data_IF_548667177818
#
_entry.id   IF_548667177818
#
_cell.length_a   1.000
_cell.length_b   1.000
_cell.length_c   1.000
_cell.angle_alpha   90.00
_cell.angle_beta   90.00
_cell.angle_gamma   90.00
#
_symmetry.space_group_name_H-M   'P 1'
#
loop_
_entity.id
_entity.type
_entity.pdbx_description
1 polymer ?
#
# COMPACT_ATOMS: atom_id res chain seq x y z
N UNK A 1 -26.81 10.93 6.93
CA UNK A 1 -25.44 9.97 6.83
C UNK A 1 -24.37 10.47 7.77
N UNK A 2 -24.04 11.35 7.72
CA UNK A 2 -22.64 11.68 8.53
C UNK A 2 -22.84 11.46 9.90
N UNK A 3 -23.95 11.57 10.29
CA UNK A 3 -24.51 10.96 11.96
C UNK A 3 -24.83 9.83 11.89
N UNK A 4 -24.73 8.86 11.25
CA UNK A 4 -24.78 7.42 10.96
C UNK A 4 -23.49 7.00 10.93
N UNK A 5 -22.93 7.78 10.93
CA UNK A 5 -21.12 7.23 10.33
C UNK A 5 -20.78 7.89 11.95
N UNK A 6 -20.86 9.02 12.73
CA UNK A 6 -20.90 8.98 14.03
C UNK A 6 -21.13 8.13 14.83
N UNK A 7 -22.48 7.72 14.87
CA UNK A 7 -23.01 6.68 15.31
C UNK A 7 -22.51 5.72 15.79
N UNK A 8 -22.01 5.08 14.73
CA UNK A 8 -21.34 3.52 14.04
C UNK A 8 -19.76 3.52 14.76
N UNK A 9 -19.56 4.79 14.68
CA UNK A 9 -17.92 5.31 15.47
C UNK A 9 -18.21 4.69 16.93
N UNK A 10 -19.13 6.14 17.37
CA UNK A 10 -19.40 6.01 18.97
C UNK A 10 -19.98 4.34 19.42
N UNK A 11 -20.30 3.59 18.48
CA UNK A 11 -20.47 2.06 18.85
C UNK A 11 -19.50 1.36 19.19
N UNK A 12 -18.03 1.67 18.48
CA UNK A 12 -16.90 0.72 17.70
C UNK A 12 -16.05 1.28 19.66
N UNK A 13 -15.91 3.23 19.70
CA UNK A 13 -15.15 3.57 20.91
C UNK A 13 -15.98 3.19 21.90
N UNK A 14 -16.58 3.08 22.29
CA UNK A 14 -17.45 2.62 23.75
C UNK A 14 -18.04 1.77 23.66
N UNK A 15 -17.39 0.16 23.17
CA UNK A 15 -17.65 -1.16 22.95
C UNK A 15 -16.61 -1.60 24.33
N UNK A 16 -17.20 -2.14 25.30
CA UNK A 16 -16.59 -2.54 26.37
C UNK A 16 -15.78 -4.05 26.26
N UNK A 17 -16.15 -4.64 25.08
CA UNK A 17 -15.68 -5.65 24.97
C UNK A 17 -14.83 -6.00 23.30
N UNK A 18 -13.68 -6.58 23.23
CA UNK A 18 -12.85 -6.59 21.45
C UNK A 18 -14.17 -6.95 20.68
N UNK A 19 -14.50 -5.36 19.69
CA UNK A 19 -15.27 -5.60 19.06
C UNK A 19 -15.26 -6.78 17.78
N UNK A 20 -16.20 -7.37 17.28
CA UNK A 20 -15.96 -8.69 15.74
C UNK A 20 -15.54 -7.51 14.91
N UNK A 21 -15.02 -8.41 14.12
CA UNK A 21 -14.47 -8.17 13.18
C UNK A 21 -15.35 -7.84 11.66
N UNK A 22 -16.47 -8.27 11.96
CA UNK A 22 -17.96 -7.89 11.13
C UNK A 22 -18.44 -6.60 11.41
N UNK A 23 -18.31 -5.89 12.77
CA UNK A 23 -19.33 -4.71 13.12
C UNK A 23 -18.14 -3.61 12.48
N UNK A 24 -16.80 -3.57 12.69
CA UNK A 24 -15.57 -3.25 12.30
C UNK A 24 -15.46 -3.26 10.32
N UNK A 25 -15.77 -4.25 9.91
CA UNK A 25 -16.10 -4.12 8.48
C UNK A 25 -17.23 -3.37 8.09
N UNK A 26 -18.16 -3.87 8.55
CA UNK A 26 -20.02 -3.24 8.38
C UNK A 26 -19.48 -1.51 8.48
N UNK A 27 -18.90 -1.20 9.48
CA UNK A 27 -18.82 0.39 9.35
C UNK A 27 -17.40 0.81 8.87
N UNK A 28 -16.86 0.39 8.19
CA UNK A 28 -15.96 0.63 7.25
C UNK A 28 -16.67 0.74 5.74
N UNK A 29 -17.15 -0.11 5.50
CA UNK A 29 -18.10 -0.50 4.40
C UNK A 29 -19.23 0.83 4.19
N UNK A 30 -19.90 1.19 5.41
CA UNK A 30 -20.45 2.01 5.08
C UNK A 30 -19.92 3.55 5.29
N UNK A 31 -18.77 3.77 5.83
CA UNK A 31 -17.96 4.74 5.25
C UNK A 31 -18.14 4.72 3.53
N UNK A 32 -17.19 3.63 3.10
CA UNK A 32 -16.97 3.54 1.77
C UNK A 32 -18.79 4.02 0.78
N UNK A 33 -19.78 3.04 1.16
CA UNK A 33 -20.98 4.13 0.88
C UNK A 33 -20.67 5.14 0.51
N UNK A 34 -20.62 5.85 1.93
CA UNK A 34 -20.84 7.50 1.53
C UNK A 34 -19.60 7.96 1.29
N UNK A 35 -18.48 7.50 0.97
CA UNK A 35 -17.36 8.29 0.31
C UNK A 35 -17.67 7.79 -1.59
N UNK A 36 -18.17 6.80 -1.77
CA UNK A 36 -18.67 6.65 -3.08
C UNK A 36 -20.06 7.67 -3.76
N UNK A 37 -21.03 7.78 -2.95
CA UNK A 37 -22.19 9.03 -2.53
C UNK A 37 -21.35 10.36 -2.95
N UNK A 38 -20.49 10.45 -2.18
CA UNK A 38 -20.01 11.76 -2.30
C UNK A 38 -19.04 12.34 -3.26
N UNK A 39 -18.88 11.46 -3.81
CA UNK A 39 -17.58 11.72 -4.76
C UNK A 39 -18.32 11.47 -6.12
N UNK A 40 -19.59 10.56 -6.35
CA UNK A 40 -20.33 10.60 -7.51
C UNK A 40 -20.32 11.64 -8.25
N UNK A 41 -19.93 12.00 -9.70
CA UNK A 41 -19.73 13.26 -10.42
C UNK A 41 -20.97 13.41 -10.42
N UNK A 42 -22.37 12.75 -10.41
CA UNK A 42 -23.75 13.18 -10.45
C UNK A 42 -24.04 13.92 -9.33
N UNK A 43 -24.03 13.76 -7.85
CA UNK A 43 -24.34 13.97 -6.90
C UNK A 43 -23.63 15.49 -6.24
N UNK A 44 -22.53 15.50 -6.71
CA UNK A 44 -21.13 16.74 -6.23
C UNK A 44 -21.83 18.18 -6.50
N UNK A 45 -22.49 18.27 -7.51
CA UNK A 45 -23.62 19.69 -7.95
C UNK A 45 -25.03 19.69 -6.48
N UNK A 46 -25.40 18.66 -6.50
CA UNK A 46 -26.29 18.58 -5.65
C UNK A 46 -25.86 18.75 -3.71
N UNK A 47 -24.70 18.18 -3.85
CA UNK A 47 -24.03 18.40 -2.65
C UNK A 47 -23.59 19.71 -2.50
N UNK A 48 -22.95 19.98 -3.48
CA UNK A 48 -22.78 21.72 -3.08
C UNK A 48 -23.56 22.52 -3.26
N UNK A 49 -24.83 22.57 -3.88
CA UNK A 49 -25.96 23.47 -3.62
C UNK A 49 -26.71 23.21 -2.64
N UNK A 50 -26.91 22.10 -2.03
CA UNK A 50 -27.22 21.74 -0.53
C UNK A 50 -26.35 22.26 0.46
N UNK A 51 -25.38 21.80 0.52
CA UNK A 51 -24.17 23.42 1.66
C UNK A 51 -24.26 24.67 1.08
N UNK A 52 -24.50 25.13 -0.13
CA UNK A 52 -24.74 26.27 -0.15
C UNK A 52 -26.05 26.89 0.56
N UNK A 53 -26.85 26.42 0.45
CA UNK A 53 -28.84 26.38 1.04
C UNK A 53 -28.28 26.61 2.53
N UNK A 54 -27.50 25.78 3.52
CA UNK A 54 -27.44 25.35 4.35
C UNK A 54 -26.35 26.57 4.98
N UNK A 55 -25.68 26.96 4.21
CA UNK A 55 -24.78 28.27 4.90
C UNK A 55 -25.57 29.99 4.49
N UNK A 56 -26.52 29.74 3.50
CA UNK A 56 -26.96 30.63 3.24
C UNK A 56 -27.80 31.07 4.36
N UNK A 57 -28.75 29.91 5.11
CA UNK A 57 -29.67 29.92 6.10
C UNK A 57 -28.81 30.51 7.07
N UNK A 58 -27.79 29.56 7.39
CA UNK A 58 -27.04 30.00 8.87
C UNK A 58 -26.28 31.69 8.71
N UNK A 59 -26.45 31.86 7.57
CA UNK A 59 -25.17 33.70 7.62
C UNK A 59 -26.91 34.41 7.97
N UNK A 60 -28.18 34.19 7.23
CA UNK A 60 -28.77 34.94 7.31
C UNK A 60 -29.63 34.68 8.84
N UNK A 61 -29.62 33.58 9.49
CA UNK A 61 -29.92 34.00 10.67
C UNK A 61 -28.89 34.26 11.67
N UNK A 62 -27.41 34.51 11.32
CA UNK A 62 -26.36 35.00 12.24
C UNK A 62 -26.32 36.23 11.96
N UNK A 63 -26.89 36.90 11.23
CA UNK A 63 -27.59 38.07 10.22
C UNK A 63 -28.62 38.75 11.20
N UNK A 64 -29.44 38.17 11.52
CA UNK A 64 -30.65 38.45 12.19
C UNK A 64 -30.45 38.58 13.71
N UNK A 65 -29.47 38.13 14.04
CA UNK A 65 -28.79 38.12 15.42
C UNK A 65 -27.95 39.25 15.70
N UNK A 66 -27.75 40.21 15.12
CA UNK A 66 -27.04 41.98 14.78
C UNK A 66 -27.95 42.57 14.91
N UNK A 67 -29.13 42.34 14.73
CA UNK A 67 -29.87 43.54 15.00
C UNK A 67 -30.16 44.16 16.22
N UNK A 68 -29.08 44.79 16.79
CA UNK A 68 -28.48 46.08 17.67
C UNK A 68 -28.06 46.98 17.17
N UNK A 69 -28.37 48.63 17.39
CA UNK A 69 -27.49 49.53 16.41
C UNK A 69 -26.33 49.63 17.34
N UNK A 70 -25.32 49.63 16.34
CA UNK A 70 -23.76 49.92 16.92
C UNK A 70 -22.78 50.05 15.59
N UNK A 71 -22.34 51.27 15.43
CA UNK A 71 -21.52 51.34 14.19
C UNK A 71 -20.08 50.85 14.25
N UNK A 72 -19.29 50.86 12.80
CA UNK A 72 -18.30 50.60 12.69
C UNK A 72 -17.44 49.43 13.30
N UNK A 73 -17.41 48.24 11.75
CA UNK A 73 -16.47 47.41 11.68
C UNK A 73 -15.28 47.36 10.56
N UNK A 74 -13.48 47.56 10.67
CA UNK A 74 -12.56 47.42 9.96
C UNK A 74 -12.70 46.00 9.59
N UNK A 75 -12.94 46.30 8.47
CA UNK A 75 -12.12 45.12 7.16
C UNK A 75 -11.36 44.48 7.67
N UNK A 76 -11.34 43.18 7.90
CA UNK A 76 -9.95 42.36 8.27
C UNK A 76 -9.90 41.72 6.66
N UNK A 77 -8.81 41.95 6.16
CA UNK A 77 -8.49 40.96 4.54
C UNK A 77 -7.63 39.54 5.35
N UNK A 78 -8.86 38.61 4.19
CA UNK A 78 -8.57 37.34 3.98
C UNK A 78 -9.68 36.37 4.54
N UNK A 79 -10.61 36.68 4.14
CA UNK A 79 -11.88 35.85 3.56
C UNK A 79 -11.46 35.48 1.90
N UNK A 80 -12.38 34.34 1.78
CA UNK A 80 -12.27 33.89 0.63
C UNK A 80 -13.57 34.31 0.02
N UNK A 81 -13.55 34.84 -0.89
CA UNK A 81 -14.42 36.08 -1.60
C UNK A 81 -15.02 35.57 -2.91
N UNK A 82 -14.97 34.37 -2.91
CA UNK A 82 -15.76 33.76 -4.14
C UNK A 82 -16.56 32.21 -3.38
N UNK A 83 -17.87 32.33 -3.50
CA UNK A 83 -18.52 31.03 -3.40
C UNK A 83 -18.09 29.86 -3.56
N UNK A 84 -17.82 29.85 -4.37
CA UNK A 84 -17.25 28.61 -4.93
C UNK A 84 -16.08 27.98 -4.35
N UNK A 85 -15.08 28.48 -3.76
CA UNK A 85 -13.86 28.45 -2.83
C UNK A 85 -14.00 28.16 -1.57
N UNK A 86 -15.44 28.77 -0.97
CA UNK A 86 -16.12 28.46 0.21
C UNK A 86 -16.56 26.74 0.55
N UNK A 87 -17.31 26.72 -0.93
CA UNK A 87 -18.17 25.31 -0.92
C UNK A 87 -17.04 24.16 -1.43
N UNK A 88 -15.55 24.38 -1.97
CA UNK A 88 -14.50 23.56 -1.90
C UNK A 88 -13.89 23.25 -1.05
N UNK A 89 -14.44 24.33 -0.01
CA UNK A 89 -13.52 23.97 1.86
C UNK A 89 -14.93 23.37 2.39
N UNK A 90 -15.54 23.61 2.16
CA UNK A 90 -16.34 22.35 3.48
C UNK A 90 -16.16 21.37 2.78
N UNK A 91 -16.88 21.08 1.44
CA UNK A 91 -16.69 19.66 0.85
C UNK A 91 -15.11 18.91 1.46
N UNK A 92 -13.95 19.49 1.60
CA UNK A 92 -12.64 19.14 2.05
C UNK A 92 -13.19 18.80 3.41
N UNK A 93 -13.47 19.47 4.11
CA UNK A 93 -13.63 19.26 5.84
C UNK A 93 -14.72 17.65 5.23
N UNK A 94 -16.02 17.35 4.58
CA UNK A 94 -16.47 16.72 4.58
C UNK A 94 -15.90 15.38 4.18
N UNK A 95 -15.02 15.58 3.31
CA UNK A 95 -13.86 14.22 2.99
C UNK A 95 -12.51 14.17 4.36
N UNK A 96 -12.29 15.20 5.30
CA UNK A 96 -11.55 15.14 6.93
C UNK A 96 -12.09 14.02 7.41
N UNK A 97 -13.44 14.65 7.72
CA UNK A 97 -14.52 13.61 8.43
C UNK A 97 -14.07 12.45 8.36
N UNK A 98 -14.39 12.46 6.99
CA UNK A 98 -14.71 10.90 6.63
C UNK A 98 -13.52 9.70 6.99
N UNK A 99 -12.80 10.79 6.41
CA UNK A 99 -11.31 9.81 6.64
C UNK A 99 -10.77 9.99 8.16
N UNK A 100 -10.86 10.81 9.03
CA UNK A 100 -10.65 11.04 10.21
C UNK A 100 -11.80 9.78 11.17
N UNK A 101 -12.76 9.71 11.00
CA UNK A 101 -13.50 8.77 11.66
C UNK A 101 -13.48 7.63 11.18
N UNK A 102 -12.88 6.73 10.01
CA UNK A 102 -12.49 6.08 9.64
C UNK A 102 -10.76 5.69 10.12
N UNK A 103 -10.00 6.48 9.99
CA UNK A 103 -8.97 6.57 10.61
C UNK A 103 -9.03 5.88 12.31
N UNK A 104 -9.87 6.47 12.95
CA UNK A 104 -10.07 6.67 14.70
C UNK A 104 -11.13 5.66 14.88
N UNK A 105 -11.55 4.69 14.19
CA UNK A 105 -12.01 3.23 13.75
C UNK A 105 -10.64 2.41 13.78
N UNK A 106 -9.76 2.64 13.10
CA UNK A 106 -8.66 1.41 12.92
C UNK A 106 -7.92 1.88 13.96
N UNK A 107 -7.47 3.18 14.97
CA UNK A 107 -6.88 3.49 15.02
C UNK A 107 -7.02 3.09 16.87
N UNK A 108 -7.97 2.38 17.18
CA UNK A 108 -8.94 2.36 18.66
C UNK A 108 -8.17 0.98 19.29
N UNK A 109 -7.49 1.77 20.40
CA UNK A 109 -6.67 0.03 21.15
C UNK A 109 -7.06 -1.16 20.69
N UNK A 110 -8.86 -1.01 21.13
CA UNK A 110 -8.95 -2.61 21.17
C UNK A 110 -9.60 -3.37 19.82
N UNK A 111 -8.96 -2.78 18.83
CA UNK A 111 -9.80 -3.13 17.42
C UNK A 111 -8.53 -4.10 16.77
N UNK A 112 -8.79 -4.82 16.20
CA UNK A 112 -7.63 -5.98 15.76
C UNK A 112 -7.89 -5.57 13.87
N UNK A 113 -6.59 -5.53 13.34
CA UNK A 113 -6.88 -5.05 12.09
C UNK A 113 -6.02 -6.23 11.11
N UNK A 114 -7.25 -6.76 10.94
CA UNK A 114 -7.06 -8.02 10.02
C UNK A 114 -6.45 -7.11 8.62
N UNK A 115 -6.00 -8.19 7.51
CA UNK A 115 -5.42 -7.83 6.23
C UNK A 115 -6.84 -7.71 5.47
N UNK A 116 -7.76 -8.10 5.64
CA UNK A 116 -9.29 -7.79 4.90
C UNK A 116 -9.47 -6.00 5.61
N UNK A 117 -10.00 -5.78 6.75
CA UNK A 117 -9.80 -4.68 7.28
C UNK A 117 -8.75 -3.25 6.61
N UNK A 118 -7.32 -3.66 6.40
CA UNK A 118 -6.35 -3.05 5.72
C UNK A 118 -7.15 -2.73 4.47
N UNK A 119 -7.37 -3.34 3.71
CA UNK A 119 -7.73 -3.33 2.29
C UNK A 119 -8.69 -2.49 1.91
N UNK A 120 -9.85 -2.72 2.81
CA UNK A 120 -11.25 -2.52 2.79
C UNK A 120 -10.99 -0.58 3.03
N UNK A 121 -9.89 -0.40 4.07
CA UNK A 121 -9.55 0.96 4.41
C UNK A 121 -8.49 1.74 3.32
N UNK A 122 -8.02 1.04 2.86
CA UNK A 122 -7.37 1.64 1.62
C UNK A 122 -8.26 2.10 0.45
N UNK A 123 -9.15 0.73 0.34
CA UNK A 123 -10.20 1.00 -0.34
C UNK A 123 -11.08 2.48 -0.32
N UNK A 124 -11.35 2.85 0.97
CA UNK A 124 -11.73 4.19 1.71
C UNK A 124 -10.95 5.47 1.32
N UNK A 125 -9.71 5.34 1.48
CA UNK A 125 -8.97 6.28 1.14
C UNK A 125 -8.41 6.68 -0.03
N UNK A 126 -8.50 5.66 -0.66
CA UNK A 126 -8.47 5.91 -2.54
C UNK A 126 -9.92 6.91 -3.11
N UNK A 127 -10.97 5.93 -2.45
CA UNK A 127 -11.94 6.66 -2.83
C UNK A 127 -11.95 8.58 -2.85
N UNK A 128 -11.56 8.86 -1.02
CA UNK A 128 -11.20 9.94 -0.89
C UNK A 128 -10.73 10.58 -1.46
N UNK A 129 -9.49 10.18 -1.65
CA UNK A 129 -8.12 10.97 -1.86
C UNK A 129 -7.10 11.07 -1.06
N UNK A 130 -7.06 10.73 -0.29
CA UNK A 130 -6.26 11.38 0.87
C UNK A 130 -5.36 9.94 1.63
N UNK A 131 -3.84 10.42 0.67
CA UNK A 131 -2.91 9.64 1.22
C UNK A 131 -2.37 9.77 2.11
N UNK A 132 -2.18 10.83 2.99
CA UNK A 132 -1.72 11.20 4.45
C UNK A 132 -1.20 10.16 5.34
N UNK A 133 -2.73 9.44 5.66
CA UNK A 133 -2.76 8.64 6.29
C UNK A 133 -2.62 7.02 6.35
N UNK A 134 -2.39 6.69 5.10
CA UNK A 134 -2.03 5.38 4.56
C UNK A 134 -0.56 4.79 5.27
N UNK A 135 0.67 5.12 5.55
CA UNK A 135 1.43 4.78 5.62
C UNK A 135 1.48 4.82 7.37
N UNK A 136 0.59 5.82 8.05
CA UNK A 136 0.85 5.49 9.85
C UNK A 136 -0.38 4.60 9.66
N UNK A 137 -1.44 4.00 8.80
CA UNK A 137 -2.12 2.88 9.25
C UNK A 137 -1.35 1.70 8.80
N UNK A 138 -0.32 1.48 7.71
CA UNK A 138 0.68 0.55 7.60
C UNK A 138 1.27 -0.04 9.03
N UNK A 139 2.34 1.51 9.31
CA UNK A 139 2.72 1.18 10.70
C UNK A 139 1.82 0.37 11.97
N UNK A 140 0.67 0.84 11.85
CA UNK A 140 -0.36 0.56 12.89
C UNK A 140 -0.66 -0.77 13.00
N UNK A 141 -0.73 -1.56 11.12
CA UNK A 141 -0.86 -2.71 11.27
C UNK A 141 0.04 -4.02 11.79
N UNK A 142 1.49 -3.29 11.09
CA UNK A 142 2.51 -3.85 11.91
C UNK A 142 2.75 -4.01 13.41
N UNK A 143 2.54 -2.60 14.27
CA UNK A 143 2.80 -2.62 15.59
C UNK A 143 1.91 -2.60 16.48
N UNK A 144 0.98 -2.77 16.16
CA UNK A 144 -0.50 -2.62 17.24
C UNK A 144 -0.42 -3.91 17.86
N UNK A 145 -0.56 -3.32 19.29
CA UNK A 145 -0.87 -4.79 20.38
C UNK A 145 -1.77 -5.51 20.34
N UNK A 146 -2.06 -7.21 20.45
CA UNK A 146 -3.32 -7.32 19.73
C UNK A 146 -4.16 -8.01 20.91
N UNK A 147 -5.29 -7.42 20.95
CA UNK A 147 -6.31 -7.64 22.28
C UNK A 147 -6.36 -8.44 22.44
N UNK A 148 -6.24 -9.68 23.64
CA UNK A 148 -7.28 -10.40 24.01
C UNK A 148 -7.64 -10.48 25.82
N UNK A 149 -8.82 -11.28 25.08
CA UNK A 149 -9.97 -11.03 26.02
C UNK A 149 -9.41 -12.06 27.19
N UNK A 150 -9.28 -11.77 28.58
CA UNK A 150 -8.31 -12.92 29.45
C UNK A 150 -10.24 -12.31 30.59
N UNK A 151 -10.62 -13.67 29.89
CA UNK A 151 -11.58 -14.25 31.72
C UNK A 151 -10.77 -14.63 32.79
N UNK A 152 -11.51 -13.19 33.53
CA UNK A 152 -10.49 -13.39 35.04
C UNK A 152 -11.27 -14.53 35.40
N UNK A 153 -10.40 -15.04 36.12
CA UNK A 153 -10.67 -16.69 37.04
C UNK A 153 -11.18 -16.34 38.13
N UNK A 154 -12.34 -15.92 38.06
CA UNK A 154 -13.35 -15.89 38.88
C UNK A 154 -14.31 -14.71 39.34
N UNK A 155 -15.42 -14.70 38.20
CA UNK A 155 -16.28 -13.79 38.11
C UNK A 155 -16.78 -12.19 37.61
N UNK A 156 -15.51 -11.69 37.83
CA UNK A 156 -15.59 -10.29 37.60
C UNK A 156 -15.61 -9.75 35.78
N UNK A 157 -15.92 -8.81 35.25
CA UNK A 157 -15.71 -8.03 34.30
C UNK A 157 -14.39 -8.24 33.24
N UNK A 158 -14.57 -9.07 32.56
CA UNK A 158 -13.60 -9.10 31.36
C UNK A 158 -12.91 -8.44 31.23
N UNK A 159 -11.37 -8.54 31.49
CA UNK A 159 -10.56 -7.40 31.55
C UNK A 159 -9.96 -7.21 29.87
N UNK A 160 -9.79 -6.55 29.12
CA UNK A 160 -8.49 -6.85 27.83
C UNK A 160 -6.85 -6.72 27.94
N UNK A 161 -6.41 -7.49 28.43
CA UNK A 161 -4.80 -7.94 28.00
C UNK A 161 -4.10 -7.72 26.60
N UNK A 162 -3.16 -6.35 26.77
CA UNK A 162 -2.69 -6.39 25.19
C UNK A 162 -1.18 -7.52 25.09
N UNK A 163 -1.13 -8.11 23.83
CA UNK A 163 0.12 -8.53 23.93
C UNK A 163 0.66 -7.87 22.60
N UNK A 164 2.01 -7.45 22.99
CA UNK A 164 3.09 -7.08 22.27
C UNK A 164 3.26 -7.61 20.60
N UNK A 165 2.75 -7.32 19.82
CA UNK A 165 2.81 -7.73 18.03
C UNK A 165 4.79 -7.77 17.93
N UNK A 166 5.11 -8.61 17.02
CA UNK A 166 6.44 -8.72 16.44
C UNK A 166 6.40 -7.96 15.26
N UNK A 167 6.45 -6.73 14.70
CA UNK A 167 6.74 -5.82 13.52
C UNK A 167 7.11 -6.45 12.48
N UNK A 168 8.36 -7.95 12.46
CA UNK A 168 8.41 -8.51 11.75
C UNK A 168 7.96 -9.85 11.25
N UNK A 169 7.24 -10.24 11.83
CA UNK A 169 6.57 -11.28 11.34
C UNK A 169 5.96 -11.37 9.67
N UNK A 170 6.05 -12.66 9.42
CA UNK A 170 5.49 -12.61 8.18
C UNK A 170 4.19 -12.49 7.62
N UNK A 171 3.41 -13.05 8.87
CA UNK A 171 1.88 -12.58 9.06
C UNK A 171 1.40 -11.38 8.75
N UNK A 172 2.18 -10.49 9.40
CA UNK A 172 2.02 -8.97 8.87
C UNK A 172 2.51 -8.25 7.82
N UNK A 173 2.83 -9.23 7.48
CA UNK A 173 3.51 -9.06 5.56
C UNK A 173 1.86 -7.88 5.13
N UNK A 174 1.70 -6.57 4.50
CA UNK A 174 0.94 -6.48 3.43
C UNK A 174 1.12 -7.23 2.21
N UNK A 175 -0.01 -7.38 1.87
CA UNK A 175 -0.03 -7.59 0.66
C UNK A 175 0.15 -6.79 -0.85
N UNK A 176 0.77 -6.92 -1.75
CA UNK A 176 1.67 -6.02 -2.84
C UNK A 176 0.31 -5.24 -3.76
N UNK A 177 -0.81 -6.07 -4.17
CA UNK A 177 -2.09 -5.39 -4.48
C UNK A 177 -2.45 -3.92 -3.96
N UNK A 178 -2.31 -4.47 -2.33
CA UNK A 178 -2.75 -3.17 -1.77
C UNK A 178 -2.21 -2.25 -1.36
N UNK A 179 -0.75 -2.31 -1.47
CA UNK A 179 0.46 -1.55 -1.78
C UNK A 179 0.26 -0.54 -2.91
N UNK A 180 0.19 -1.36 -4.18
CA UNK A 180 -0.07 -0.80 -5.39
C UNK A 180 -1.18 0.46 -5.57
N UNK A 181 -2.70 -0.40 -4.98
CA UNK A 181 -3.59 0.73 -5.08
C UNK A 181 -3.23 1.74 -3.84
N UNK A 182 -2.66 1.88 -2.82
CA UNK A 182 -2.26 2.95 -1.84
C UNK A 182 -0.97 3.79 -2.65
N UNK A 183 -0.31 3.31 -3.38
CA UNK A 183 0.71 4.12 -4.21
C UNK A 183 -0.02 4.95 -4.90
N UNK A 184 -1.17 4.26 -6.37
CA UNK A 184 -1.61 4.77 -6.99
C UNK A 184 -2.19 5.96 -6.57
N UNK A 185 -3.14 6.31 -5.64
CA UNK A 185 -3.46 6.97 -4.69
C UNK A 185 -2.79 7.89 -4.29
N UNK A 186 -1.85 7.54 -3.82
CA UNK A 186 -0.83 8.96 -3.49
C UNK A 186 -0.39 9.87 -4.74
N UNK A 187 0.00 9.00 -6.15
CA UNK A 187 0.38 9.54 -7.09
C UNK A 187 -1.02 10.20 -7.53
N UNK A 188 -2.06 10.01 -7.40
CA UNK A 188 -2.97 10.50 -7.76
C UNK A 188 -3.26 11.64 -7.46
N UNK A 189 -2.75 12.03 -6.17
CA UNK A 189 -3.15 13.07 -5.38
C UNK A 189 -2.18 14.08 -5.19
N UNK A 190 -0.81 13.41 -5.95
CA UNK A 190 0.25 13.86 -6.40
C UNK A 190 0.86 14.67 -4.66
N UNK A 191 1.25 13.97 -3.87
CA UNK A 191 1.72 13.75 -2.45
C UNK A 191 3.03 13.01 -2.55
N UNK A 192 3.72 13.45 -2.85
CA UNK A 192 5.44 12.98 -2.61
C UNK A 192 5.70 12.08 -1.43
N UNK A 193 5.50 13.07 -0.48
CA UNK A 193 5.83 12.57 0.95
C UNK A 193 5.59 11.19 1.63
N UNK A 194 4.27 11.36 1.13
CA UNK A 194 3.32 9.86 1.21
C UNK A 194 2.83 8.82 0.47
N UNK A 195 3.73 8.92 -0.90
CA UNK A 195 4.08 7.98 -1.10
C UNK A 195 5.44 7.39 -0.85
N UNK A 196 6.32 7.84 -0.69
CA UNK A 196 7.58 7.52 0.11
C UNK A 196 7.09 6.82 1.43
N UNK A 197 6.68 7.50 2.13
CA UNK A 197 6.01 7.29 3.58
C UNK A 197 5.24 5.50 3.68
N UNK A 198 4.03 5.46 2.12
CA UNK A 198 4.05 3.53 1.71
C UNK A 198 5.32 3.09 1.50
N UNK A 199 6.19 3.50 0.83
CA UNK A 199 6.85 2.20 0.11
C UNK A 199 8.15 2.15 1.16
N UNK A 200 8.33 3.29 1.96
CA UNK A 200 9.31 2.72 3.13
C UNK A 200 8.53 1.62 4.87
N UNK A 201 6.89 2.24 4.97
CA UNK A 201 5.87 1.63 5.63
C UNK A 201 5.45 0.24 5.19
N UNK A 202 5.99 -0.52 3.85
CA UNK A 202 5.63 -1.79 3.33
C UNK A 202 6.79 -2.77 2.18
N UNK A 203 7.23 -2.42 1.46
CA UNK A 203 8.58 -2.53 0.82
C UNK A 203 9.56 -2.78 1.87
N UNK A 204 9.95 -1.83 2.24
CA UNK A 204 11.38 -1.93 3.09
C UNK A 204 11.37 -2.90 4.36
N UNK A 205 9.91 -3.09 4.85
CA UNK A 205 9.64 -3.90 5.58
C UNK A 205 10.19 -5.58 6.39
N UNK A 206 10.84 -5.53 7.11
CA UNK A 206 11.68 -6.89 7.39
C UNK A 206 9.96 -8.19 6.85
N UNK A 207 8.97 -7.67 7.85
CA UNK A 207 8.22 -8.76 7.29
C UNK A 207 7.55 -8.92 6.25
N UNK A 208 8.12 -7.80 4.97
CA UNK A 208 7.30 -7.77 3.30
C UNK A 208 8.60 -8.56 2.79
N UNK A 209 10.27 -8.71 3.47
CA UNK A 209 11.24 -9.16 2.68
C UNK A 209 11.08 -10.89 3.02
N UNK A 210 10.96 -10.97 4.41
CA UNK A 210 10.80 -12.71 4.56
C UNK A 210 9.31 -13.45 3.83
N UNK A 211 8.03 -12.50 3.53
CA UNK A 211 7.39 -13.29 2.92
C UNK A 211 7.06 -13.26 1.49
N UNK A 212 8.12 -11.93 0.85
CA UNK A 212 9.05 -12.34 -0.54
C UNK A 212 9.44 -13.75 -0.53
N UNK A 213 10.56 -13.52 0.20
CA UNK A 213 11.34 -14.88 0.38
C UNK A 213 10.17 -16.70 0.49
N UNK A 214 9.43 -16.50 1.25
CA UNK A 214 8.31 -17.71 1.26
C UNK A 214 7.65 -17.40 0.34
N UNK A 215 6.88 -16.39 -0.39
CA UNK A 215 6.20 -16.65 -2.02
C UNK A 215 7.07 -17.27 -3.00
N UNK A 216 8.59 -16.85 -2.99
CA UNK A 216 9.15 -16.85 -4.05
C UNK A 216 9.93 -18.22 -4.09
N UNK A 217 10.37 -18.66 -2.91
CA UNK A 217 10.81 -19.82 -2.35
C UNK A 217 10.46 -20.87 -2.50
N UNK A 218 8.82 -20.78 -2.20
CA UNK A 218 8.63 -22.06 -2.34
C UNK A 218 8.20 -22.85 -3.26
N UNK A 219 7.97 -22.09 -4.60
CA UNK A 219 7.88 -23.00 -6.18
C UNK A 219 9.06 -23.82 -6.25
N UNK A 220 10.96 -22.96 -6.19
CA UNK A 220 11.56 -23.34 -6.48
C UNK A 220 12.44 -24.65 -5.64
N UNK A 221 11.73 -24.71 -4.26
CA UNK A 221 11.81 -25.62 -3.31
C UNK A 221 11.45 -26.65 -3.79
N UNK A 222 10.00 -26.92 -4.46
CA UNK A 222 9.00 -27.82 -4.43
C UNK A 222 10.12 -28.47 -6.13
N UNK A 223 11.02 -28.02 -6.92
CA UNK A 223 11.02 -28.16 -7.80
C UNK A 223 12.43 -29.25 -7.57
N UNK A 224 13.05 -28.14 -6.72
CA UNK A 224 14.63 -28.95 -6.25
C UNK A 224 14.34 -30.40 -5.95
N UNK A 225 13.11 -30.81 -5.00
CA UNK A 225 12.66 -31.85 -4.30
C UNK A 225 11.68 -32.74 -5.72
N UNK A 226 11.21 -32.27 -6.28
CA UNK A 226 10.17 -33.17 -7.14
C UNK A 226 11.17 -33.46 -8.63
N UNK A 227 11.71 -32.67 -8.61
CA UNK A 227 12.90 -32.75 -10.20
C UNK A 227 13.70 -34.08 -10.19
N UNK A 228 14.64 -34.48 -8.81
CA UNK A 228 15.30 -35.77 -9.18
C UNK A 228 14.18 -37.02 -9.14
N UNK A 229 13.06 -36.71 -8.75
CA UNK A 229 11.92 -38.10 -8.40
C UNK A 229 11.46 -38.38 -9.75
N UNK A 230 11.03 -37.44 -10.37
CA UNK A 230 10.78 -37.14 -11.70
C UNK A 230 11.76 -37.67 -12.85
N UNK A 231 12.88 -37.40 -12.67
CA UNK A 231 14.12 -37.50 -13.19
C UNK A 231 14.47 -39.50 -13.12
N UNK A 232 14.50 -39.50 -11.89
CA UNK A 232 14.13 -40.75 -12.05
C UNK A 232 13.54 -42.16 -12.53
N UNK A 233 12.09 -41.45 -12.59
CA UNK A 233 10.50 -41.89 -12.91
C UNK A 233 10.34 -41.96 -14.87
N UNK A 234 11.22 -40.96 -15.44
CA UNK A 234 11.56 -40.85 -16.27
C UNK A 234 12.80 -41.78 -17.13
N UNK A 235 13.98 -42.12 -16.36
CA UNK A 235 15.15 -42.39 -16.45
C UNK A 235 14.53 -44.46 -16.38
N UNK A 236 13.86 -45.02 -15.33
CA UNK A 236 13.55 -46.23 -15.17
C UNK A 236 12.40 -46.83 -16.56
N UNK A 237 11.79 -45.36 -17.26
CA UNK A 237 10.84 -45.89 -18.15
C UNK A 237 11.65 -45.34 -19.67
N UNK A 238 12.30 -44.62 -19.51
CA UNK A 238 13.38 -45.18 -20.88
C UNK A 238 14.47 -46.47 -20.46
N UNK A 239 14.54 -46.55 -19.56
CA UNK A 239 15.75 -47.88 -19.34
C UNK A 239 15.51 -48.87 -20.14
N UNK A 240 13.54 -49.35 -19.74
CA UNK A 240 12.97 -50.13 -20.66
C UNK A 240 12.50 -50.70 -22.17
N UNK A 241 13.11 -49.35 -22.98
CA UNK A 241 13.71 -48.78 -24.38
C UNK A 241 14.45 -49.25 -24.79
N UNK A 242 15.33 -49.67 -23.97
CA UNK A 242 17.28 -50.18 -24.86
C UNK A 242 17.26 -51.40 -23.77
N UNK A 243 17.76 -52.23 -24.79
CA UNK A 243 18.47 -53.82 -24.70
C UNK A 243 19.96 -53.54 -24.82
N UNK A 244 20.65 -52.71 -25.01
CA UNK A 244 21.86 -52.54 -25.42
C UNK A 244 22.81 -52.59 -23.32
N UNK A 245 22.20 -51.91 -22.13
CA UNK A 245 23.04 -52.08 -21.52
C UNK A 245 22.17 -53.11 -20.05
N UNK A 246 22.82 -53.04 -19.02
CA UNK A 246 21.75 -53.59 -18.21
C UNK A 246 20.80 -52.34 -17.49
N UNK A 247 19.37 -53.07 -17.10
CA UNK A 247 18.41 -52.12 -16.70
C UNK A 247 19.15 -50.98 -15.33
N UNK A 248 20.08 -51.43 -14.69
CA UNK A 248 20.33 -50.59 -13.57
C UNK A 248 21.23 -49.49 -14.22
N UNK A 249 22.69 -49.89 -14.76
CA UNK A 249 23.63 -48.85 -15.63
C UNK A 249 22.73 -48.01 -16.42
N UNK A 250 21.85 -48.62 -17.30
CA UNK A 250 20.97 -47.44 -17.69
C UNK A 250 20.26 -46.81 -17.48
N UNK A 251 19.78 -46.76 -16.30
CA UNK A 251 18.73 -45.76 -15.48
C UNK A 251 19.69 -45.02 -14.39
N UNK A 252 20.67 -45.14 -14.12
CA UNK A 252 21.89 -44.40 -13.67
C UNK A 252 22.41 -43.80 -14.59
N UNK A 253 22.85 -43.68 -15.87
CA UNK A 253 23.19 -42.98 -16.92
C UNK A 253 21.88 -42.02 -17.28
N UNK A 254 20.93 -42.47 -17.74
CA UNK A 254 20.01 -41.37 -17.82
C UNK A 254 19.74 -40.64 -17.10
N UNK A 255 19.83 -40.89 -15.76
CA UNK A 255 18.95 -40.21 -14.86
C UNK A 255 20.29 -39.00 -14.23
N UNK A 256 21.94 -39.28 -14.68
CA UNK A 256 22.71 -38.60 -14.75
C UNK A 256 22.71 -37.12 -15.43
N UNK A 257 22.06 -37.84 -16.63
CA UNK A 257 22.30 -37.05 -17.87
C UNK A 257 20.64 -35.71 -17.68
N UNK A 258 20.01 -36.81 -17.62
CA UNK A 258 18.64 -35.92 -17.39
C UNK A 258 18.92 -34.41 -16.03
N UNK A 259 19.46 -34.91 -15.23
CA UNK A 259 19.64 -34.33 -13.93
C UNK A 259 20.94 -32.92 -14.41
N UNK A 260 22.04 -33.53 -15.18
CA UNK A 260 22.75 -32.46 -15.48
C UNK A 260 22.57 -31.64 -16.12
N UNK A 261 21.41 -32.14 -17.53
CA UNK A 261 20.90 -31.16 -18.22
C UNK A 261 20.01 -30.30 -17.36
N UNK A 262 18.95 -30.53 -16.61
CA UNK A 262 18.08 -29.77 -15.94
C UNK A 262 18.75 -28.76 -15.03
N UNK A 263 19.84 -29.76 -14.40
CA UNK A 263 20.75 -28.51 -13.44
C UNK A 263 21.62 -27.14 -14.15
N UNK A 264 22.01 -27.70 -15.81
CA UNK A 264 22.54 -26.59 -16.22
C UNK A 264 21.57 -25.84 -16.94
N UNK A 265 20.39 -25.90 -17.58
CA UNK A 265 19.55 -25.43 -17.64
C UNK A 265 19.21 -24.21 -16.96
N UNK A 266 18.43 -24.99 -15.18
CA UNK A 266 18.26 -24.33 -14.15
C UNK A 266 19.21 -23.02 -13.90
N UNK A 267 20.93 -23.08 -13.59
CA UNK A 267 21.73 -21.90 -13.33
C UNK A 267 21.54 -21.32 -14.22
N UNK A 268 21.43 -21.70 -15.76
CA UNK A 268 20.97 -20.27 -16.66
C UNK A 268 19.96 -19.80 -16.22
N UNK A 269 18.75 -19.77 -16.04
CA UNK A 269 17.46 -19.54 -15.81
C UNK A 269 17.72 -18.85 -14.19
N UNK A 270 18.31 -18.92 -13.32
CA UNK A 270 18.53 -18.12 -12.28
C UNK A 270 19.31 -17.14 -12.62
N UNK A 271 20.73 -17.13 -13.30
CA UNK A 271 21.26 -16.48 -13.76
C UNK A 271 20.71 -15.02 -14.44
N UNK A 272 19.73 -15.51 -15.61
CA UNK A 272 18.71 -14.52 -16.48
C UNK A 272 17.69 -14.01 -15.44
N UNK A 273 17.16 -14.85 -14.55
CA UNK A 273 16.10 -13.73 -13.58
C UNK A 273 16.76 -12.85 -12.67
N UNK A 274 18.06 -12.99 -11.87
CA UNK A 274 18.64 -12.56 -11.32
C UNK A 274 19.08 -11.13 -12.09
N UNK A 275 19.45 -11.21 -13.75
CA UNK A 275 20.10 -10.10 -14.40
C UNK A 275 18.99 -9.43 -15.39
N UNK A 276 17.38 -9.58 -15.36
CA UNK A 276 16.72 -9.42 -15.97
C UNK A 276 16.56 -7.65 -15.86
N UNK A 277 16.51 -6.93 -16.90
CA UNK A 277 16.31 -5.43 -16.37
C UNK A 277 15.63 -4.39 -16.96
N UNK A 278 14.24 -5.05 -17.88
CA UNK A 278 13.77 -4.84 -18.88
C UNK A 278 12.43 -3.95 -18.23
N UNK A 279 12.55 -4.15 -16.88
CA UNK A 279 11.31 -3.37 -15.68
C UNK A 279 11.99 -1.44 -15.37
N UNK A 280 13.15 -1.67 -15.69
CA UNK A 280 13.73 -0.53 -15.26
C UNK A 280 13.74 0.62 -16.16
N UNK A 281 12.96 1.96 -16.16
CA UNK A 281 12.84 2.72 -16.77
C UNK A 281 13.42 4.39 -16.52
N UNK A 282 13.51 4.38 -15.24
CA UNK A 282 14.04 5.80 -14.80
C UNK A 282 15.19 5.39 -13.34
N UNK A 283 14.72 4.74 -12.50
CA UNK A 283 15.24 4.18 -11.77
C UNK A 283 16.09 3.08 -11.52
N UNK A 284 17.13 2.79 -11.89
CA UNK A 284 18.27 2.11 -12.17
C UNK A 284 19.24 1.34 -10.90
N UNK A 285 19.97 0.18 -10.91
CA UNK A 285 20.72 -0.19 -9.61
C UNK A 285 21.99 0.62 -9.73
N UNK A 286 22.50 1.29 -9.01
CA UNK A 286 23.82 1.25 -8.55
C UNK A 286 24.85 0.58 -9.15
N UNK A 287 25.93 0.90 -9.73
CA UNK A 287 27.20 0.21 -10.07
C UNK A 287 28.02 -0.24 -8.81
N UNK A 288 27.45 -1.79 -8.44
CA UNK A 288 28.42 -2.25 -7.64
C UNK A 288 26.92 -2.98 -6.53
N UNK A 289 26.16 -2.79 -6.96
CA UNK A 289 24.88 -3.55 -5.91
C UNK A 289 24.84 -4.84 -6.32
N UNK A 290 24.93 -5.96 -5.17
CA UNK A 290 24.90 -7.15 -5.31
C UNK A 290 23.62 -7.66 -5.82
N UNK A 291 23.88 -8.88 -6.79
CA UNK A 291 22.23 -9.50 -7.28
C UNK A 291 21.55 -9.71 -5.94
N UNK A 292 22.08 -10.10 -5.14
CA UNK A 292 20.96 -10.70 -4.04
C UNK A 292 20.04 -9.50 -3.70
N UNK A 293 20.64 -8.71 -3.49
CA UNK A 293 20.02 -7.34 -2.77
C UNK A 293 18.95 -6.89 -4.02
N UNK A 294 19.76 -6.13 -4.95
CA UNK A 294 18.39 -6.35 -5.94
C UNK A 294 17.66 -6.82 -5.95
N UNK A 295 17.59 -8.55 -6.15
CA UNK A 295 16.58 -9.36 -6.20
C UNK A 295 15.22 -8.38 -5.08
N UNK A 296 15.92 -8.39 -3.82
CA UNK A 296 15.20 -8.65 -2.73
C UNK A 296 14.40 -7.20 -2.56
N UNK A 297 14.59 -6.21 -3.11
CA UNK A 297 14.51 -4.66 -3.37
C UNK A 297 14.04 -4.69 -4.16
N UNK A 298 13.73 -5.40 -5.20
CA UNK A 298 13.30 -5.12 -6.46
C UNK A 298 12.00 -4.50 -6.89
N UNK A 299 11.29 -4.49 -5.75
CA UNK A 299 9.61 -4.03 -6.14
C UNK A 299 9.56 -2.68 -5.00
N UNK A 300 10.90 -2.62 -4.52
CA UNK A 300 11.12 -1.68 -3.89
C UNK A 300 11.45 -0.51 -4.65
N UNK A 301 12.30 -0.52 -5.55
CA UNK A 301 12.74 -0.27 -7.08
C UNK A 301 11.73 0.15 -7.85
N UNK A 302 10.51 -0.89 -7.92
CA UNK A 302 9.85 -0.60 -9.53
C UNK A 302 8.45 0.66 -8.66
N UNK A 303 8.38 -0.05 -7.03
CA UNK A 303 7.40 1.42 -6.83
C UNK A 303 8.46 2.84 -7.01
N UNK A 304 9.39 3.03 -6.60
CA UNK A 304 9.95 4.47 -6.74
C UNK A 304 10.42 4.70 -8.13
N UNK A 305 10.54 3.42 -8.95
CA UNK A 305 10.49 3.82 -10.54
C UNK A 305 9.01 4.47 -11.04
N UNK A 306 7.90 3.63 -10.39
CA UNK A 306 6.53 4.81 -10.91
C UNK A 306 6.13 5.45 -10.54
N UNK A 307 7.15 6.22 -9.11
CA UNK A 307 6.87 7.25 -8.22
C UNK A 307 7.70 8.31 -9.50
N UNK A 308 8.75 8.22 -9.57
CA UNK A 308 9.46 9.03 -10.73
C UNK A 308 9.09 9.13 -11.94
N UNK A 309 8.13 8.26 -12.39
CA UNK A 309 7.63 8.27 -13.68
C UNK A 309 6.40 8.99 -13.63
N UNK A 310 5.68 9.19 -12.22
CA UNK A 310 4.58 9.65 -12.42
C UNK A 310 4.85 11.31 -11.72
N UNK A 311 6.05 11.79 -11.30
CA UNK A 311 5.96 12.84 -10.86
C UNK A 311 6.83 13.76 -11.58
N UNK A 312 7.67 13.18 -12.64
CA UNK A 312 8.54 13.81 -13.70
C UNK A 312 8.32 13.39 -15.16
N UNK A 313 8.61 14.34 -16.07
CA UNK A 313 7.99 14.85 -17.01
C UNK A 313 8.32 13.15 -17.66
N UNK A 314 6.82 12.89 -18.59
CA UNK A 314 6.69 12.08 -19.30
C UNK A 314 7.46 11.63 -20.62
N UNK A 315 7.58 12.48 -21.34
CA UNK A 315 8.48 12.71 -22.41
C UNK A 315 9.93 12.38 -22.26
N UNK A 316 10.46 11.28 -22.86
CA UNK A 316 11.63 10.27 -22.83
C UNK A 316 13.09 11.56 -23.50
N UNK A 317 12.44 12.85 -23.76
CA UNK A 317 13.85 13.84 -23.84
C UNK A 317 13.81 14.81 -23.19
N UNK A 318 13.36 15.24 -22.39
CA UNK A 318 13.15 16.12 -21.26
C UNK A 318 13.38 15.46 -19.65
N UNK A 319 13.61 14.07 -20.14
CA UNK A 319 14.04 13.48 -18.68
C UNK A 319 14.91 13.73 -18.61
N UNK A 320 15.91 14.12 -17.61
CA UNK A 320 17.27 14.56 -16.94
C UNK A 320 17.38 16.33 -16.47
N UNK A 321 16.14 16.86 -17.24
CA UNK A 321 15.90 18.42 -16.98
C UNK A 321 15.05 19.09 -15.84
N UNK A 322 14.25 17.86 -14.70
CA UNK A 322 13.97 18.36 -13.88
C UNK A 322 14.39 18.45 -12.78
N UNK A 323 13.70 20.12 -12.29
CA UNK A 323 14.22 20.61 -11.09
C UNK A 323 13.07 20.86 -10.33
N UNK A 324 13.31 20.85 -9.08
CA UNK A 324 12.30 20.96 -8.09
C UNK A 324 13.12 20.37 -6.68
N UNK A 325 12.37 21.33 -5.61
CA UNK A 325 12.86 20.64 -4.13
C UNK A 325 12.21 19.80 -3.99
N UNK A 326 11.57 18.97 -4.51
CA UNK A 326 10.64 17.47 -3.77
C UNK A 326 11.38 16.58 -4.91
N UNK A 327 11.64 16.81 -6.07
CA UNK A 327 12.21 15.92 -7.05
C UNK A 327 13.89 15.86 -6.76
N UNK A 328 14.52 17.06 -6.10
CA UNK A 328 15.57 16.70 -5.22
C UNK A 328 15.67 15.87 -4.70
N UNK A 329 15.05 16.04 -3.51
CA UNK A 329 14.84 14.90 -1.85
C UNK A 329 14.26 13.51 -2.73
N UNK A 330 13.35 13.18 -3.69
CA UNK A 330 13.41 12.04 -4.25
C UNK A 330 14.62 11.15 -4.64
N UNK A 331 15.39 12.26 -5.52
CA UNK A 331 16.51 11.79 -6.18
C UNK A 331 17.75 11.43 -4.99
N UNK A 332 17.96 12.31 -3.81
CA UNK A 332 18.81 12.37 -2.51
C UNK A 332 18.09 10.81 -2.27
N UNK A 333 16.76 10.61 -1.64
CA UNK A 333 16.05 9.17 -0.94
C UNK A 333 16.82 8.28 -1.92
N UNK A 334 16.32 8.16 -3.18
CA UNK A 334 16.75 6.79 -3.98
C UNK A 334 18.39 7.05 -4.21
N UNK A 335 19.34 7.78 -3.91
CA UNK A 335 20.65 7.37 -3.88
C UNK A 335 21.08 7.25 -3.15
N UNK A 336 20.73 7.48 -1.53
CA UNK A 336 20.61 6.32 -0.68
C UNK A 336 20.45 5.38 -0.45
N UNK A 337 19.46 4.45 -1.09
CA UNK A 337 19.37 3.44 -1.32
C UNK A 337 19.88 2.98 -2.09
N UNK A 338 21.10 3.26 -2.76
CA UNK A 338 22.10 2.46 -3.97
C UNK A 338 21.27 2.38 -4.99
N UNK A 339 20.58 3.17 -5.73
CA UNK A 339 19.86 3.38 -6.72
C UNK A 339 20.21 4.79 -7.30
N UNK A 340 20.11 5.05 -8.61
CA UNK A 340 20.48 6.06 -9.60
C UNK A 340 19.14 6.36 -10.49
N UNK A 341 18.94 7.58 -9.79
CA UNK A 341 17.58 7.98 -10.94
C UNK A 341 18.12 8.66 -12.25
N UNK A 342 17.49 8.45 -12.98
CA UNK A 342 18.04 9.40 -14.53
C UNK A 342 19.35 8.65 -14.42
N UNK A 343 19.84 7.47 -14.89
CA UNK A 343 21.32 7.30 -15.26
C UNK A 343 21.65 7.84 -16.86
N UNK A 344 22.78 8.71 -16.50
CA UNK A 344 22.95 9.27 -17.60
C UNK A 344 23.00 8.19 -19.04
N UNK A 345 23.92 7.64 -18.96
CA UNK A 345 24.41 6.69 -20.02
C UNK A 345 23.07 5.40 -20.24
N UNK A 346 21.90 5.98 -19.41
CA UNK A 346 20.83 5.31 -20.14
C UNK A 346 20.00 6.19 -21.14
N UNK A 347 20.27 7.51 -21.10
CA UNK A 347 19.77 8.63 -21.62
C UNK A 347 19.50 8.73 -23.10
N UNK A 348 18.54 8.74 -23.70
CA UNK A 348 18.21 9.08 -25.23
C UNK A 348 18.90 10.29 -25.65
N UNK A 349 19.69 9.92 -26.48
CA UNK A 349 21.11 10.79 -27.32
C UNK A 349 22.35 10.87 -26.36
N UNK A 350 22.79 10.39 -25.69
CA UNK A 350 23.99 9.70 -25.07
C UNK A 350 24.81 8.61 -25.62
N UNK A 351 24.35 8.12 -26.59
CA UNK A 351 25.32 6.91 -27.64
C UNK A 351 26.16 7.47 -28.22
#
# INVERSE_FOLDING_TARGET
MITFLENSRLKILNHPKIPSEAEISHALQACLVVADYIMDESVQPQITHMIKEMDSTASNLLSLDKIKPSPKKTRAPNAPNTASERITAQFRVLVDRISDTAYAILAHPPVFITPSLLQQYVDVQARLGKPETLAKAFHLYASKPMPRATSGRGGGTASISYAKQNPHKIANAIEPAVIEKALDTAIEAKHLDAAVGIIESSYTTKAYIRAKLVRHAVLPAGAVVGVPLAAYALASSLSSLQNTMDPATATNVAFAGILAYVGFTASLGVVALTTANDQMRRVTWAPGVPLRHRWIREEERAALDKVACAWGFQEKWRQGEEEGREWNVLREYIATKGMVLDRTELMPGME
#
